data_IF_614227783681
#
_entry.id   IF_614227783681
#
_cell.length_a   1.000
_cell.length_b   1.000
_cell.length_c   1.000
_cell.angle_alpha   90.00
_cell.angle_beta   90.00
_cell.angle_gamma   90.00
#
_symmetry.space_group_name_H-M   'P 1'
#
loop_
_entity.id
_entity.type
_entity.pdbx_description
1 polymer ?
#
# COMPACT_ATOMS: atom_id res chain seq x y z
N UNK A 1 6.00 -1.32 18.17
CA UNK A 1 5.44 -1.41 16.99
C UNK A 1 5.80 -2.62 16.10
N UNK A 2 4.50 -3.63 15.47
CA UNK A 2 5.32 -4.86 14.40
C UNK A 2 5.63 -4.18 13.02
N UNK A 3 6.59 -4.21 12.19
CA UNK A 3 6.61 -4.20 11.20
C UNK A 3 6.38 -5.55 10.61
N UNK A 4 5.85 -5.46 9.22
CA UNK A 4 6.21 -6.60 8.57
C UNK A 4 6.45 -6.95 7.10
N UNK A 5 7.08 -8.21 6.81
CA UNK A 5 7.29 -8.05 5.40
C UNK A 5 6.91 -8.38 4.64
N UNK A 6 6.40 -7.00 3.59
CA UNK A 6 5.24 -7.75 2.47
C UNK A 6 6.09 -8.57 1.30
N UNK A 7 6.77 -7.83 0.85
CA UNK A 7 8.14 -8.30 -0.27
C UNK A 7 9.37 -8.70 0.56
N UNK A 8 9.93 -9.41 0.27
CA UNK A 8 11.44 -9.56 0.82
C UNK A 8 12.58 -8.23 0.74
N UNK A 9 12.77 -7.64 1.36
CA UNK A 9 13.75 -6.55 1.37
C UNK A 9 13.62 -5.50 0.32
N UNK A 10 11.97 -5.44 -0.01
CA UNK A 10 11.15 -4.20 -0.84
C UNK A 10 10.15 -3.74 -0.22
N UNK A 11 9.55 -4.34 0.05
CA UNK A 11 8.18 -3.70 0.59
C UNK A 11 7.61 -4.29 2.20
N UNK A 12 7.54 -3.08 2.50
CA UNK A 12 7.22 -3.21 4.33
C UNK A 12 6.18 -2.55 4.89
N UNK A 13 5.17 -3.15 5.82
CA UNK A 13 4.08 -2.37 6.21
C UNK A 13 3.97 -2.40 7.96
N UNK A 14 2.84 -1.50 7.87
CA UNK A 14 2.36 -1.96 9.33
C UNK A 14 1.66 -0.84 9.75
N UNK A 15 1.23 -0.12 11.05
CA UNK A 15 0.67 0.87 11.55
C UNK A 15 1.36 1.78 11.68
N UNK A 16 0.89 2.90 12.68
CA UNK A 16 1.72 4.44 12.75
C UNK A 16 2.79 3.97 13.54
N UNK A 17 4.30 4.72 12.84
CA UNK A 17 5.65 4.26 13.34
C UNK A 17 5.69 5.27 14.37
N UNK A 18 6.40 3.93 15.41
CA UNK A 18 6.98 4.83 16.66
C UNK A 18 8.84 4.99 16.31
N UNK A 19 9.43 5.42 17.89
CA UNK A 19 10.52 5.81 17.54
C UNK A 19 11.52 4.63 16.88
N UNK A 20 10.83 3.43 17.15
CA UNK A 20 12.22 2.13 16.92
C UNK A 20 11.83 2.21 15.11
N UNK A 21 9.98 1.84 14.61
CA UNK A 21 9.80 1.81 13.34
C UNK A 21 10.71 3.11 12.78
N UNK A 22 10.76 4.35 13.46
CA UNK A 22 11.64 5.78 12.13
C UNK A 22 12.77 5.36 12.21
N UNK A 23 13.34 5.08 13.35
CA UNK A 23 15.20 4.21 13.21
C UNK A 23 14.95 3.18 11.86
N UNK A 24 13.95 1.70 12.04
CA UNK A 24 13.84 1.42 10.96
C UNK A 24 13.85 2.01 9.62
N UNK A 25 13.24 2.97 9.43
CA UNK A 25 13.34 3.81 8.00
C UNK A 25 13.77 4.07 7.87
N UNK A 26 15.23 5.01 8.88
CA UNK A 26 16.27 5.78 8.70
C UNK A 26 17.69 4.92 8.00
N UNK A 27 17.17 3.63 8.26
CA UNK A 27 18.21 2.41 8.45
C UNK A 27 17.93 1.70 7.33
N UNK A 28 16.84 1.39 6.49
CA UNK A 28 16.35 0.57 5.33
C UNK A 28 15.54 0.89 4.47
N UNK A 29 14.56 2.12 4.69
CA UNK A 29 13.92 2.28 3.92
C UNK A 29 13.75 3.93 3.48
N UNK A 30 13.72 3.44 1.72
CA UNK A 30 14.07 4.47 0.62
C UNK A 30 12.52 5.62 0.65
N UNK A 31 11.48 4.85 0.60
CA UNK A 31 10.29 5.61 0.92
C UNK A 31 9.06 5.03 1.76
N UNK A 32 8.42 6.24 2.12
CA UNK A 32 7.70 5.77 3.52
C UNK A 32 6.26 6.36 2.65
N UNK A 33 4.59 5.49 2.42
CA UNK A 33 3.61 5.59 1.70
C UNK A 33 2.56 5.82 3.30
N UNK A 34 2.35 7.05 3.76
CA UNK A 34 1.48 7.31 4.62
C UNK A 34 0.15 7.63 4.51
N UNK A 35 -1.01 6.70 4.81
CA UNK A 35 -2.04 6.52 4.38
C UNK A 35 -2.93 7.65 5.73
N UNK A 36 -2.82 8.12 6.28
CA UNK A 36 -2.94 8.85 7.65
C UNK A 36 -4.18 9.85 7.15
N UNK A 37 -4.68 10.63 8.10
CA UNK A 37 -5.46 11.99 7.56
C UNK A 37 -4.18 13.19 8.08
N UNK A 38 -3.36 12.53 8.99
CA UNK A 38 -2.55 13.20 9.39
C UNK A 38 -0.70 13.00 8.40
N UNK A 39 -0.01 14.06 8.49
CA UNK A 39 1.31 13.57 7.88
C UNK A 39 1.56 13.18 8.92
N UNK A 40 3.50 12.14 8.56
CA UNK A 40 4.14 12.11 9.44
C UNK A 40 4.90 13.25 10.09
N UNK A 41 5.64 13.24 11.31
CA UNK A 41 6.49 14.46 11.91
C UNK A 41 7.64 13.15 12.70
N UNK A 42 8.62 12.73 11.54
CA UNK A 42 9.71 11.56 12.22
C UNK A 42 10.50 12.66 13.34
N UNK A 43 10.45 11.89 14.58
CA UNK A 43 11.88 12.37 15.60
C UNK A 43 12.79 12.20 15.31
N UNK A 44 13.27 11.53 14.64
CA UNK A 44 14.63 11.67 14.27
C UNK A 44 14.71 12.10 12.82
N UNK A 45 16.36 12.44 12.32
CA UNK A 45 16.77 12.90 11.40
C UNK A 45 16.19 11.37 10.24
N UNK A 46 15.72 11.94 9.05
CA UNK A 46 15.27 10.86 8.05
C UNK A 46 15.74 11.81 6.94
N UNK A 47 16.89 12.75 6.43
CA UNK A 47 17.17 13.32 5.72
C UNK A 47 17.50 12.08 4.14
N UNK A 48 17.25 12.41 2.78
CA UNK A 48 17.09 11.41 1.72
C UNK A 48 16.13 10.34 1.68
N UNK A 49 15.09 9.76 2.65
CA UNK A 49 14.25 9.50 2.70
C UNK A 49 12.83 10.30 1.94
N UNK A 50 12.42 9.90 0.93
CA UNK A 50 10.64 10.23 0.06
C UNK A 50 9.32 10.00 1.68
N UNK A 51 9.22 10.83 1.87
CA UNK A 51 7.72 11.05 2.83
C UNK A 51 6.23 11.47 2.24
N UNK A 52 6.00 10.46 1.27
CA UNK A 52 4.85 10.01 0.89
C UNK A 52 3.24 10.90 1.28
N UNK A 53 2.57 11.30 1.61
CA UNK A 53 1.53 11.58 1.69
C UNK A 53 0.25 11.52 1.15
N UNK A 54 -0.29 10.40 1.32
CA UNK A 54 -1.86 9.75 0.45
C UNK A 54 -2.82 9.41 1.28
N UNK A 55 -3.27 10.87 2.18
CA UNK A 55 -4.31 10.39 2.73
C UNK A 55 -5.67 10.29 2.35
N UNK A 56 -6.17 8.98 3.18
CA UNK A 56 -7.66 8.50 2.92
C UNK A 56 -8.83 8.05 4.11
N UNK A 57 -9.51 8.44 3.73
CA UNK A 57 -10.93 8.20 5.19
C UNK A 57 -10.55 7.07 5.79
N UNK A 58 -11.05 6.78 7.34
CA UNK A 58 -11.18 5.37 7.44
C UNK A 58 -12.66 4.85 7.13
N UNK A 59 -13.61 5.57 6.95
CA UNK A 59 -14.90 4.70 6.76
C UNK A 59 -14.99 5.21 5.48
N UNK A 60 -14.46 6.06 4.16
CA UNK A 60 -14.86 6.48 2.79
C UNK A 60 -13.74 6.28 2.15
N UNK A 61 -13.70 5.43 1.54
CA UNK A 61 -13.19 5.43 -0.20
C UNK A 61 -12.87 6.14 -0.58
N UNK A 62 -11.78 6.25 -1.23
CA UNK A 62 -11.30 7.24 -2.44
C UNK A 62 -12.03 7.21 -3.70
N UNK A 63 -11.52 7.91 -4.72
CA UNK A 63 -12.36 7.51 -6.44
C UNK A 63 -11.36 6.59 -6.55
N UNK A 64 -11.82 5.77 -8.12
CA UNK A 64 -10.81 4.80 -8.37
C UNK A 64 -9.21 5.19 -9.10
N UNK A 65 -9.34 6.77 -9.42
CA UNK A 65 -8.15 7.15 -10.38
C UNK A 65 -7.20 7.61 -9.30
N UNK A 66 -7.52 7.75 -7.80
CA UNK A 66 -6.71 7.68 -6.46
C UNK A 66 -6.08 5.74 -6.59
N UNK A 67 -6.34 5.21 -6.87
CA UNK A 67 -5.93 3.75 -6.47
C UNK A 67 -4.90 3.42 -7.81
N UNK A 68 -5.53 3.84 -9.15
CA UNK A 68 -4.87 4.03 -10.13
C UNK A 68 -3.40 4.89 -10.17
N UNK A 69 -3.47 5.81 -9.23
CA UNK A 69 -2.13 6.93 -9.62
C UNK A 69 -1.29 5.76 -8.28
N UNK A 70 -1.39 5.76 -7.11
CA UNK A 70 -1.39 4.83 -5.80
C UNK A 70 -0.49 3.53 -6.18
N UNK A 71 -1.07 2.89 -6.70
CA UNK A 71 -0.36 1.62 -7.15
C UNK A 71 0.35 1.69 -8.35
N UNK A 72 0.55 3.23 -9.28
CA UNK A 72 1.11 2.56 -10.16
C UNK A 72 2.43 3.38 -9.57
N UNK A 73 2.37 4.05 -9.00
CA UNK A 73 3.91 4.99 -8.00
C UNK A 73 4.28 3.74 -7.12
N UNK A 74 3.68 3.30 -6.61
CA UNK A 74 3.99 1.66 -5.68
C UNK A 74 4.97 0.88 -6.76
N UNK A 75 4.28 0.61 -7.70
CA UNK A 75 5.12 -0.28 -8.76
C UNK A 75 6.67 0.46 -9.37
N UNK A 76 6.27 2.12 -9.81
CA UNK A 76 7.61 2.72 -10.02
C UNK A 76 8.48 2.96 -9.29
N UNK A 77 8.02 2.97 -7.97
CA UNK A 77 9.00 3.51 -6.92
C UNK A 77 9.75 1.76 -6.90
N UNK A 78 9.34 0.80 -6.62
CA UNK A 78 9.75 -0.36 -6.50
C UNK A 78 10.60 -0.73 -7.78
N UNK A 79 10.45 -0.29 -9.00
CA UNK A 79 11.14 -0.82 -10.22
C UNK A 79 12.26 -0.44 -10.28
N UNK A 80 12.12 0.89 -9.42
CA UNK A 80 13.24 1.88 -9.74
C UNK A 80 14.13 1.60 -8.34
N UNK A 81 14.33 0.21 -7.53
CA UNK A 81 14.87 -0.30 -6.71
C UNK A 81 14.70 0.46 -5.50
N UNK A 82 14.04 1.59 -5.46
CA UNK A 82 13.51 1.84 -3.88
C UNK A 82 12.78 0.55 -3.00
N UNK A 83 13.37 0.59 -1.27
CA UNK A 83 12.48 -0.13 -0.39
C UNK A 83 11.52 0.73 0.05
N UNK A 84 10.28 0.42 0.04
CA UNK A 84 9.47 1.36 0.53
C UNK A 84 8.50 0.64 1.98
N UNK A 85 8.04 1.48 2.63
CA UNK A 85 7.40 1.20 3.61
C UNK A 85 5.79 1.96 3.53
N UNK A 86 4.84 1.30 3.80
CA UNK A 86 3.73 1.29 3.49
C UNK A 86 2.84 1.37 5.33
N UNK A 87 1.85 2.52 5.59
CA UNK A 87 1.38 2.17 6.49
C UNK A 87 -0.20 3.00 6.94
N UNK A 88 -1.27 2.49 7.67
CA UNK A 88 -1.69 3.95 8.34
C UNK A 88 -2.00 3.73 9.70
N UNK A 89 -2.91 4.13 10.73
CA UNK A 89 -2.72 3.93 12.07
C UNK A 89 -2.87 2.27 12.86
N UNK A 90 -3.20 1.77 12.11
CA UNK A 90 -3.29 0.27 13.08
C UNK A 90 -2.91 -0.36 12.11
N UNK A 91 -2.35 -0.41 11.25
CA UNK A 91 -2.30 -1.36 9.75
C UNK A 91 -2.68 -2.75 9.71
N UNK A 92 -4.24 -2.20 9.19
CA UNK A 92 -5.63 -3.23 9.18
C UNK A 92 -6.04 -2.77 8.14
N UNK A 93 -6.91 -1.59 7.82
CA UNK A 93 -7.70 -1.42 6.90
C UNK A 93 -7.31 -0.91 5.76
N UNK A 94 -7.07 0.29 6.14
CA UNK A 94 -6.59 1.67 4.46
C UNK A 94 -5.39 0.78 4.38
N UNK A 95 -4.08 -0.16 4.99
CA UNK A 95 -3.22 -0.35 4.77
C UNK A 95 -3.73 -1.94 4.09
N UNK A 96 -4.59 -2.43 4.47
CA UNK A 96 -4.86 -3.93 3.82
C UNK A 96 -6.17 -3.24 2.60
N UNK A 97 -6.25 -2.37 2.27
CA UNK A 97 -6.96 -1.72 1.10
C UNK A 97 -5.65 -1.59 0.31
N UNK A 98 -5.43 -0.71 0.47
CA UNK A 98 -4.05 -0.14 -0.86
C UNK A 98 -3.31 -1.19 -1.59
N UNK A 99 -2.64 -2.47 0.13
CA UNK A 99 -2.01 -3.45 -0.23
C UNK A 99 -2.58 -4.72 -1.61
N UNK A 100 -3.94 -4.74 -1.35
CA UNK A 100 -4.59 -5.52 -1.96
C UNK A 100 -4.77 -4.82 -3.48
N UNK A 101 -5.09 -3.57 -3.66
CA UNK A 101 -4.59 -2.91 -4.70
C UNK A 101 -3.43 -3.50 -5.48
N UNK A 102 -2.42 -3.05 -4.97
CA UNK A 102 -0.54 -3.28 -5.22
C UNK A 102 -0.59 -4.16 -5.60
N UNK A 103 -1.31 -5.36 -5.39
CA UNK A 103 -0.85 -6.92 -5.35
C UNK A 103 -2.03 -7.13 -6.62
N UNK A 104 -2.92 -7.00 -7.04
CA UNK A 104 -4.35 -7.04 -8.00
C UNK A 104 -3.25 -6.74 -9.19
N UNK A 105 -2.82 -5.28 -9.15
CA UNK A 105 -1.82 -4.90 -10.29
C UNK A 105 -0.62 -5.33 -10.68
N UNK A 106 -0.02 -5.68 -9.44
CA UNK A 106 1.30 -6.28 -9.64
C UNK A 106 1.40 -7.78 -10.28
N UNK A 107 0.22 -8.34 -9.57
CA UNK A 107 0.46 -9.88 -9.92
C UNK A 107 -0.64 -10.67 -10.52
N UNK A 108 -1.55 -9.60 -11.49
CA UNK A 108 -2.86 -10.07 -11.80
C UNK A 108 -3.76 -10.65 -11.04
N UNK A 109 -3.81 -10.45 -9.59
CA UNK A 109 -4.63 -11.56 -8.78
C UNK A 109 -6.29 -10.76 -8.73
N UNK A 110 -6.93 -11.87 -8.74
CA UNK A 110 -8.02 -11.29 -8.70
C UNK A 110 -8.28 -10.68 -6.77
N UNK A 111 -9.15 -9.55 -6.39
CA UNK A 111 -9.38 -8.90 -5.26
C UNK A 111 -9.25 -9.69 -4.17
N UNK A 112 -9.86 -10.66 -4.34
CA UNK A 112 -10.23 -12.19 -3.24
C UNK A 112 -8.51 -12.56 -2.77
N UNK A 113 -8.36 -12.94 -4.05
CA UNK A 113 -7.31 -13.55 -4.01
C UNK A 113 -5.70 -12.97 -3.52
N UNK A 114 -5.64 -11.44 -4.14
CA UNK A 114 -4.83 -10.83 -3.53
C UNK A 114 -4.55 -10.55 -2.10
N UNK A 115 -5.79 -10.44 -1.26
CA UNK A 115 -6.15 -10.04 0.14
C UNK A 115 -5.72 -11.80 1.05
N UNK A 116 -6.22 -12.80 0.18
CA UNK A 116 -5.57 -14.17 0.79
C UNK A 116 -4.53 -14.17 1.11
N UNK A 117 -3.58 -13.89 -0.18
CA UNK A 117 -2.08 -14.00 -0.20
C UNK A 117 -1.66 -13.35 0.60
N UNK A 118 -2.16 -11.91 0.79
CA UNK A 118 -1.78 -10.65 1.86
C UNK A 118 -1.97 -11.11 3.22
N UNK A 119 -3.13 -12.07 3.38
CA UNK A 119 -3.46 -12.46 4.98
C UNK A 119 -2.78 -13.38 5.30
N UNK A 120 -1.79 -13.98 4.29
CA UNK A 120 -0.81 -15.43 4.73
C UNK A 120 0.65 -14.80 5.27
N UNK A 121 0.41 -13.35 5.37
CA UNK A 121 2.18 -12.53 6.36
C UNK A 121 1.52 -11.76 7.05
N UNK A 122 0.47 -11.40 6.72
CA UNK A 122 -0.34 -10.47 8.12
C UNK A 122 -1.77 -10.45 8.47
N UNK A 123 -2.49 -11.85 9.46
CA UNK A 123 -3.59 -12.11 9.03
C UNK A 123 -4.78 -11.41 9.59
N UNK A 124 -4.61 -10.10 10.19
CA UNK A 124 -5.75 -9.20 10.94
C UNK A 124 -5.93 -7.93 9.32
N UNK A 125 -5.44 -8.13 8.48
CA UNK A 125 -5.58 -7.23 7.35
C UNK A 125 -7.09 -7.69 6.88
N UNK A 126 -8.26 -6.33 6.78
CA UNK A 126 -9.63 -6.17 6.96
C UNK A 126 -10.23 -4.84 6.12
N UNK A 127 -9.67 -4.81 4.94
CA UNK A 127 -10.82 -3.78 3.86
C UNK A 127 -12.07 -3.41 4.68
N UNK A 128 -12.18 -2.45 4.84
CA UNK A 128 -13.84 -1.71 4.94
C UNK A 128 -14.86 -2.38 3.67
N UNK A 129 -16.11 -2.37 4.15
CA UNK A 129 -17.05 -2.65 3.06
C UNK A 129 -16.50 -1.49 1.43
N UNK A 130 -16.40 -0.20 2.13
CA UNK A 130 -16.40 0.99 1.04
C UNK A 130 -15.53 0.54 0.17
N UNK A 131 -13.92 0.23 0.93
CA UNK A 131 -12.88 -0.22 0.19
C UNK A 131 -12.83 -1.46 -0.43
N UNK A 132 -13.88 -2.23 -0.26
CA UNK A 132 -14.05 -3.98 -0.65
C UNK A 132 -14.52 -3.83 -1.98
N UNK A 133 -15.49 -2.70 -1.71
CA UNK A 133 -16.22 -2.45 -3.03
C UNK A 133 -15.49 -1.78 -4.26
N UNK A 134 -14.61 -0.75 -3.35
CA UNK A 134 -13.58 0.06 -4.90
C UNK A 134 -12.99 -0.97 -4.90
N UNK A 135 -12.38 -2.01 -4.51
CA UNK A 135 -11.30 -2.80 -5.10
C UNK A 135 -12.07 -3.84 -6.58
N UNK A 136 -13.41 -3.83 -6.26
CA UNK A 136 -13.91 -4.64 -7.40
C UNK A 136 -13.88 -3.81 -8.17
N UNK A 137 -14.19 -2.57 -8.46
CA UNK A 137 -14.45 -1.40 -9.06
C UNK A 137 -12.79 -1.77 -10.01
N UNK A 138 -11.45 -1.57 -9.31
CA UNK A 138 -10.08 -1.76 -9.65
C UNK A 138 -10.27 -2.85 -10.60
N UNK A 139 -10.27 -4.07 -10.00
CA UNK A 139 -10.32 -5.30 -10.69
C UNK A 139 -11.43 -5.51 -12.24
N UNK A 140 -12.44 -5.10 -12.23
CA UNK A 140 -13.15 -4.64 -13.31
C UNK A 140 -12.03 -4.15 -14.15
N UNK A 141 -11.66 -2.68 -14.13
CA UNK A 141 -11.32 -1.91 -14.43
C UNK A 141 -9.89 -2.78 -15.10
N UNK A 142 -8.55 -2.99 -14.00
CA UNK A 142 -7.63 -4.13 -14.70
C UNK A 142 -7.86 -5.22 -15.97
N UNK A 143 -9.26 -5.74 -15.74
CA UNK A 143 -9.42 -7.08 -17.19
C UNK A 143 -10.11 -5.98 -18.08
N UNK A 144 -10.63 -4.85 -18.41
CA UNK A 144 -10.90 -4.26 -19.80
C UNK A 144 -9.49 -3.56 -20.24
N UNK A 145 -8.77 -3.09 -18.89
CA UNK A 145 -6.85 -2.91 -19.50
C UNK A 145 -6.62 -4.03 -20.36
N UNK A 146 -6.34 -5.25 -19.38
CA UNK A 146 -5.68 -6.51 -19.89
C UNK A 146 -6.20 -6.35 -20.90
N UNK A 147 -7.60 -6.85 -21.56
CA UNK A 147 -8.47 -7.11 -22.79
C UNK A 147 -7.68 -5.92 -24.10
N UNK A 148 -7.78 -5.24 -24.03
CA UNK A 148 -7.14 -4.04 -24.92
C UNK A 148 -5.80 -4.26 -25.22
N UNK A 149 -5.05 -4.79 -24.29
CA UNK A 149 -3.61 -5.16 -24.55
C UNK A 149 -3.26 -6.34 -25.38
N UNK A 150 -3.95 -7.54 -25.46
CA UNK A 150 -4.42 -8.27 -26.32
C UNK A 150 -5.40 -8.93 -27.67
N UNK A 151 -5.70 -6.98 -28.07
CA UNK A 151 -6.51 -7.08 -28.90
C UNK A 151 -5.70 -6.48 -30.20
N UNK A 152 -4.90 -6.46 -30.18
CA UNK A 152 -3.59 -5.91 -31.22
C UNK A 152 -2.59 -6.48 -31.45
#
# INVERSE_FOLDING_TARGET
MTIYTIIPNRLYAGGKLDRGGWQFVAEHIHAVLNLRTEPDQPPIDVTGRLLLWAPILDKAAPDLHWVVDKTRLMNVLLDNGNTLYVHDTAGINRLGFILTAFYMQRFGYSRDTALAVLRRKKPELNPKPPYMALLSCFEKYLQMFAKLRYSI
#
